data_IF_567580274814
#
_entry.id   IF_567580274814
#
_cell.length_a   1.000
_cell.length_b   1.000
_cell.length_c   1.000
_cell.angle_alpha   90.00
_cell.angle_beta   90.00
_cell.angle_gamma   90.00
#
_symmetry.space_group_name_H-M   'P 1'
#
loop_
_entity.id
_entity.type
_entity.pdbx_description
1 polymer ?
#
# COMPACT_ATOMS: atom_id res chain seq x y z
N UNK A 1 -11.74 12.18 20.79
CA UNK A 1 -11.19 10.87 19.56
C UNK A 1 -10.61 10.02 20.41
N UNK A 2 -11.53 8.82 20.04
CA UNK A 2 -10.43 7.65 20.12
C UNK A 2 -9.26 7.35 19.14
N UNK A 3 -8.39 6.24 19.66
CA UNK A 3 -7.42 5.46 19.14
C UNK A 3 -8.23 4.44 18.06
N UNK A 4 -7.80 4.40 16.77
CA UNK A 4 -8.86 3.49 15.80
C UNK A 4 -7.75 2.91 14.74
N UNK A 5 -7.52 1.79 14.77
CA UNK A 5 -7.14 0.98 13.80
C UNK A 5 -8.09 1.26 12.61
N UNK A 6 -7.23 1.27 11.28
CA UNK A 6 -8.12 1.27 10.11
C UNK A 6 -7.60 -0.07 9.10
N UNK A 7 -8.49 -0.34 8.78
CA UNK A 7 -9.09 -1.34 7.56
C UNK A 7 -9.07 -0.59 6.13
N UNK A 8 -8.22 -0.90 5.38
CA UNK A 8 -8.21 -0.58 4.03
C UNK A 8 -8.76 -1.72 2.79
N UNK A 9 -9.52 -1.40 2.17
CA UNK A 9 -10.12 -2.62 1.59
C UNK A 9 -9.51 -2.56 0.16
N UNK A 10 -9.20 -3.97 -0.62
CA UNK A 10 -8.42 -3.85 -1.32
C UNK A 10 -9.48 -3.70 -2.68
N UNK A 11 -10.56 -3.46 -2.53
CA UNK A 11 -12.35 -2.73 -3.60
C UNK A 11 -12.81 -2.10 -2.81
N UNK A 12 -13.26 -1.22 -3.29
CA UNK A 12 -14.14 0.16 -3.02
C UNK A 12 -15.36 -0.91 -2.50
N UNK A 13 -16.26 -0.62 -1.47
CA UNK A 13 -17.33 -1.18 -0.80
C UNK A 13 -18.43 -0.12 -1.31
N UNK A 14 -19.37 -0.25 -1.97
CA UNK A 14 -20.73 1.04 -2.52
C UNK A 14 -21.00 0.83 -1.14
N UNK A 15 -21.87 2.18 -0.52
CA UNK A 15 -23.05 2.52 0.13
C UNK A 15 -24.15 1.70 -0.46
N UNK A 16 -24.77 0.91 0.52
CA UNK A 16 -26.44 0.54 -0.34
C UNK A 16 -27.40 1.75 -0.04
N UNK A 17 -27.20 2.79 0.49
CA UNK A 17 -27.92 4.08 0.53
C UNK A 17 -27.43 5.16 -0.57
N UNK A 18 -26.30 5.48 -0.42
CA UNK A 18 -25.99 6.77 -1.41
C UNK A 18 -24.84 6.07 -2.40
N UNK A 19 -24.54 4.96 -2.81
CA UNK A 19 -23.59 4.84 -3.43
C UNK A 19 -22.19 5.00 -3.52
N UNK A 20 -21.94 5.97 -2.18
CA UNK A 20 -21.02 6.32 -2.17
C UNK A 20 -19.63 5.01 -1.97
N UNK A 21 -18.25 5.31 -2.58
CA UNK A 21 -17.33 4.23 -2.91
C UNK A 21 -16.56 4.42 -1.55
N UNK A 22 -16.94 3.06 0.05
CA UNK A 22 -15.91 3.21 0.99
C UNK A 22 -14.88 1.96 0.66
N UNK A 23 -13.66 3.30 0.87
CA UNK A 23 -11.92 2.38 0.59
C UNK A 23 -11.46 1.89 1.61
N UNK A 24 -12.46 2.50 3.03
CA UNK A 24 -11.95 2.26 4.52
C UNK A 24 -12.97 2.19 5.47
N UNK A 25 -12.56 1.01 6.60
CA UNK A 25 -13.62 1.78 7.40
C UNK A 25 -12.27 1.34 8.93
N UNK A 26 -12.32 2.54 10.20
CA UNK A 26 -12.25 2.93 11.22
C UNK A 26 -13.19 1.38 12.18
N UNK A 27 -11.95 0.64 13.05
CA UNK A 27 -12.45 -0.33 13.60
C UNK A 27 -11.90 -0.20 14.86
N UNK A 28 -12.17 -1.04 16.45
CA UNK A 28 -11.89 -0.97 17.80
C UNK A 28 -11.82 -2.66 18.19
N UNK A 29 -11.66 -3.45 16.76
CA UNK A 29 -11.43 -4.70 17.50
C UNK A 29 -9.87 -5.46 17.57
N UNK A 30 -9.35 -4.40 17.34
CA UNK A 30 -7.65 -5.11 17.70
C UNK A 30 -7.18 -3.94 18.57
N UNK A 31 -5.88 -4.08 18.67
CA UNK A 31 -4.98 -3.47 19.58
C UNK A 31 -4.99 -1.82 19.66
N UNK A 32 -5.79 -0.74 18.56
CA UNK A 32 -6.04 0.21 18.61
C UNK A 32 -4.82 0.94 18.25
N UNK A 33 -3.95 0.42 17.79
CA UNK A 33 -2.37 0.55 17.40
C UNK A 33 -2.25 2.18 16.40
N UNK A 34 -3.29 2.75 16.15
CA UNK A 34 -3.65 3.92 15.02
C UNK A 34 -2.88 3.60 13.66
N UNK A 35 -3.24 2.40 12.94
CA UNK A 35 -1.88 1.39 11.82
C UNK A 35 -3.57 0.98 11.32
N UNK A 36 -2.90 1.25 9.95
CA UNK A 36 -4.02 0.78 8.52
C UNK A 36 -3.32 -0.65 8.00
N UNK A 37 -4.59 -1.24 8.28
CA UNK A 37 -4.15 -2.96 7.89
C UNK A 37 -4.66 -3.14 6.26
N UNK A 38 -3.88 -4.20 5.69
CA UNK A 38 -4.59 -4.68 4.23
C UNK A 38 -4.70 -5.76 4.39
N UNK A 39 -5.31 -6.32 3.33
CA UNK A 39 -5.38 -8.13 3.33
C UNK A 39 -4.30 -8.51 2.91
N UNK A 40 -3.97 -9.52 4.04
CA UNK A 40 -2.32 -10.03 4.18
C UNK A 40 -1.68 -9.31 5.29
N UNK A 41 -1.98 -8.28 5.75
CA UNK A 41 -1.22 -7.92 7.08
C UNK A 41 -1.80 -8.46 8.11
N UNK A 42 -0.31 -8.97 9.27
CA UNK A 42 -0.80 -9.71 10.27
C UNK A 42 -1.41 -8.39 11.27
N UNK A 43 -2.57 -8.78 11.95
CA UNK A 43 -3.34 -8.09 13.14
C UNK A 43 -2.84 -8.67 14.69
N UNK A 44 -1.85 -7.52 15.17
CA UNK A 44 -1.72 -7.59 16.36
C UNK A 44 -2.28 -7.76 17.27
N UNK A 45 -2.15 -8.35 18.72
CA UNK A 45 -2.78 -9.18 19.73
C UNK A 45 -3.28 -10.60 20.02
N UNK A 46 -3.95 -11.28 20.80
CA UNK A 46 -4.15 -12.47 20.70
C UNK A 46 -4.20 -13.14 19.44
N UNK A 47 -4.14 -14.34 19.08
CA UNK A 47 -4.14 -15.08 18.37
C UNK A 47 -5.88 -15.52 17.82
N UNK A 48 -6.33 -14.47 17.31
CA UNK A 48 -7.54 -15.21 16.38
C UNK A 48 -7.50 -15.69 15.13
N UNK A 49 -8.60 -16.54 14.83
CA UNK A 49 -9.24 -17.24 13.75
C UNK A 49 -10.75 -17.14 13.82
N UNK A 50 -11.13 -16.69 12.65
CA UNK A 50 -12.68 -16.36 12.81
C UNK A 50 -13.10 -15.16 11.84
N UNK A 51 -14.40 -15.00 11.96
CA UNK A 51 -14.92 -13.21 11.11
C UNK A 51 -15.23 -12.30 12.31
N UNK A 52 -14.79 -11.58 12.04
CA UNK A 52 -15.20 -10.09 12.77
C UNK A 52 -16.31 -9.24 12.10
N UNK A 53 -17.36 -9.03 12.63
CA UNK A 53 -18.36 -7.85 12.03
C UNK A 53 -18.23 -6.75 12.78
N UNK A 54 -18.04 -5.92 11.61
CA UNK A 54 -17.60 -4.23 11.45
C UNK A 54 -18.88 -3.32 10.90
N UNK A 55 -19.12 -2.53 11.37
CA UNK A 55 -19.86 -1.21 11.01
C UNK A 55 -19.56 -0.58 10.35
N UNK A 56 -19.64 -0.09 8.90
CA UNK A 56 -19.37 1.27 7.90
C UNK A 56 -20.17 2.14 8.42
N UNK A 57 -19.54 2.99 8.67
CA UNK A 57 -20.08 4.71 9.04
C UNK A 57 -19.95 5.22 7.75
N UNK A 58 -21.14 5.96 7.21
CA UNK A 58 -21.23 6.80 5.91
C UNK A 58 -22.10 8.19 6.79
N UNK A 59 -21.32 9.13 5.87
CA UNK A 59 -21.96 10.82 6.30
C UNK A 59 -23.02 10.85 5.30
N UNK A 60 -23.32 9.54 4.50
CA UNK A 60 -24.61 9.71 3.08
C UNK A 60 -24.31 11.06 2.23
N UNK A 61 -23.43 11.01 1.37
CA UNK A 61 -23.73 12.76 0.25
C UNK A 61 -24.95 12.88 0.62
N UNK A 62 -25.40 13.99 -0.08
CA UNK A 62 -26.99 14.65 0.16
C UNK A 62 -27.73 14.67 -1.02
N UNK A 63 -27.68 13.66 -1.70
CA UNK A 63 -28.47 13.18 -2.17
C UNK A 63 -29.84 13.51 -2.36
N UNK A 64 -30.62 14.02 -2.61
CA UNK A 64 -32.36 14.68 -2.65
C UNK A 64 -32.64 14.01 -1.46
N UNK A 65 -32.42 14.35 -0.35
CA UNK A 65 -33.40 14.40 0.90
C UNK A 65 -33.31 13.57 2.18
N UNK A 66 -32.29 14.54 3.22
CA UNK A 66 -31.96 14.47 3.85
C UNK A 66 -31.47 13.06 4.94
N UNK A 67 -31.01 12.04 4.32
CA UNK A 67 -30.44 10.80 4.72
C UNK A 67 -29.34 11.07 6.18
N UNK A 68 -29.79 10.91 7.13
CA UNK A 68 -28.48 10.74 8.80
C UNK A 68 -27.58 10.30 8.09
N UNK A 69 -25.89 10.38 8.53
CA UNK A 69 -25.11 9.75 9.33
C UNK A 69 -25.67 8.45 9.39
N UNK A 70 -25.25 7.05 9.04
CA UNK A 70 -25.46 6.12 9.25
C UNK A 70 -24.43 4.74 9.55
N UNK A 71 -24.63 3.77 10.82
CA UNK A 71 -23.99 2.05 10.70
C UNK A 71 -24.34 1.25 9.64
N UNK A 72 -25.38 1.51 8.79
CA UNK A 72 -26.39 0.12 8.82
C UNK A 72 -25.36 -0.63 7.78
N UNK A 73 -24.28 -0.21 7.72
CA UNK A 73 -23.96 -1.62 6.48
C UNK A 73 -23.00 -2.14 6.87
N UNK A 74 -23.09 -3.38 7.33
CA UNK A 74 -22.00 -4.24 7.73
C UNK A 74 -20.94 -5.07 6.97
N UNK A 75 -19.81 -5.25 7.29
CA UNK A 75 -18.78 -6.08 6.56
C UNK A 75 -18.21 -6.87 7.69
N UNK A 76 -17.99 -7.50 6.94
CA UNK A 76 -16.91 -9.68 7.67
C UNK A 76 -15.38 -9.10 7.66
N UNK A 77 -14.92 -9.06 8.48
CA UNK A 77 -13.32 -8.93 8.52
C UNK A 77 -13.03 -10.67 8.49
N UNK A 78 -12.25 -11.34 7.38
CA UNK A 78 -12.04 -12.53 7.71
C UNK A 78 -10.86 -12.94 8.28
N UNK A 79 -10.77 -13.80 9.69
CA UNK A 79 -9.13 -13.10 10.24
C UNK A 79 -8.63 -14.99 10.37
N UNK A 80 -7.98 -15.12 9.49
CA UNK A 80 -7.14 -16.53 9.69
C UNK A 80 -5.46 -16.41 10.60
N UNK A 81 -5.58 -16.94 11.38
CA UNK A 81 -4.07 -16.71 12.32
C UNK A 81 -3.33 -15.75 12.40
N UNK A 82 -4.35 -14.34 12.83
CA UNK A 82 -4.21 -13.05 12.88
C UNK A 82 -3.72 -12.51 11.86
N UNK A 83 -3.73 -13.32 10.55
CA UNK A 83 -3.85 -12.86 9.31
C UNK A 83 -5.19 -11.93 8.38
N UNK A 84 -5.56 -11.41 8.46
CA UNK A 84 -6.28 -10.09 7.58
C UNK A 84 -6.60 -10.94 5.98
N UNK A 85 -7.46 -12.39 6.20
CA UNK A 85 -7.23 -12.56 4.83
C UNK A 85 -8.32 -12.47 3.52
N UNK A 86 -9.67 -10.98 4.14
CA UNK A 86 -10.43 -10.80 3.40
C UNK A 86 -11.20 -10.02 4.11
N UNK A 87 -11.76 -9.12 3.40
CA UNK A 87 -13.40 -8.06 3.28
C UNK A 87 -14.53 -8.50 3.17
N UNK A 88 -15.58 -9.16 3.70
CA UNK A 88 -16.54 -9.83 2.62
C UNK A 88 -17.93 -8.72 3.13
N UNK A 89 -18.77 -8.57 2.12
CA UNK A 89 -19.98 -7.61 2.49
C UNK A 89 -20.74 -8.86 2.76
N UNK A 90 -21.01 -10.08 2.91
CA UNK A 90 -22.07 -10.92 3.67
C UNK A 90 -21.41 -11.87 4.51
N UNK A 91 -22.09 -12.24 5.32
CA UNK A 91 -21.52 -13.70 6.21
C UNK A 91 -21.11 -15.00 5.87
N UNK A 92 -21.80 -15.02 4.82
CA UNK A 92 -22.13 -16.33 3.78
C UNK A 92 -20.33 -16.37 2.87
N UNK A 93 -19.95 -15.13 2.44
CA UNK A 93 -18.86 -14.90 1.51
C UNK A 93 -17.87 -15.24 3.02
N UNK A 94 -18.15 -14.40 4.04
CA UNK A 94 -16.54 -14.53 4.86
C UNK A 94 -16.34 -16.09 5.54
N UNK A 95 -17.57 -16.56 5.84
CA UNK A 95 -17.64 -17.89 6.32
C UNK A 95 -17.29 -19.34 4.97
N UNK A 96 -17.53 -18.63 3.41
CA UNK A 96 -16.88 -19.72 2.84
C UNK A 96 -15.17 -19.22 2.92
N UNK A 97 -14.53 -18.18 2.71
CA UNK A 97 -13.57 -17.52 2.63
C UNK A 97 -12.80 -18.13 3.96
N UNK A 98 -12.84 -18.22 4.67
CA UNK A 98 -12.37 -18.81 6.20
C UNK A 98 -12.35 -20.31 6.29
N UNK A 99 -13.46 -20.98 5.64
CA UNK A 99 -13.32 -22.35 5.52
C UNK A 99 -12.63 -22.88 3.97
N UNK A 100 -12.44 -22.20 3.11
CA UNK A 100 -11.37 -22.63 2.22
C UNK A 100 -9.92 -22.46 2.33
N UNK A 101 -9.63 -21.35 3.01
CA UNK A 101 -8.81 -20.70 3.04
C UNK A 101 -7.47 -21.81 4.05
N UNK A 102 -6.92 -22.42 3.07
CA UNK A 102 -5.86 -23.55 4.22
C UNK A 102 -4.32 -22.93 3.29
N UNK A 103 -3.21 -24.24 4.16
CA UNK A 103 -1.65 -23.72 3.78
C UNK A 103 -1.98 -23.68 2.14
N UNK A 104 -2.32 -24.07 1.08
CA UNK A 104 -1.88 -23.60 -0.19
C UNK A 104 -2.42 -22.12 -0.62
N UNK A 105 -3.54 -21.64 -0.06
CA UNK A 105 -3.80 -20.29 0.26
C UNK A 105 -2.76 -19.47 0.72
N UNK A 106 -2.18 -19.68 1.90
CA UNK A 106 -1.32 -18.90 2.77
C UNK A 106 -0.12 -19.02 1.78
N UNK A 107 0.16 -19.74 1.30
CA UNK A 107 1.14 -19.92 0.62
C UNK A 107 1.61 -19.32 -0.50
N UNK A 108 0.56 -18.92 -1.39
CA UNK A 108 0.10 -18.05 -2.42
C UNK A 108 0.37 -16.71 -2.20
N UNK A 109 -0.16 -16.24 -0.57
CA UNK A 109 -0.24 -14.96 -0.23
C UNK A 109 1.01 -14.47 0.11
N UNK A 110 2.12 -15.70 0.89
CA UNK A 110 3.42 -15.33 1.12
C UNK A 110 3.82 -15.43 0.14
N UNK A 111 3.80 -16.04 -1.06
CA UNK A 111 4.74 -15.51 -2.18
C UNK A 111 4.60 -13.83 -2.84
N UNK A 112 3.10 -13.77 -2.60
CA UNK A 112 2.66 -12.23 -3.06
C UNK A 112 3.59 -10.94 -1.92
N UNK A 113 3.57 -11.86 -0.91
CA UNK A 113 4.47 -10.54 -0.02
C UNK A 113 5.66 -10.99 -0.09
N UNK A 114 6.46 -11.66 -0.64
CA UNK A 114 7.64 -12.03 -0.63
C UNK A 114 8.20 -10.74 -1.65
N UNK A 115 7.21 -10.96 -3.11
CA UNK A 115 7.26 -10.14 -4.23
C UNK A 115 7.04 -8.41 -3.39
N UNK A 116 6.39 -8.18 -2.99
CA UNK A 116 5.97 -7.05 -2.58
C UNK A 116 7.56 -6.55 -1.32
N UNK A 117 7.69 -7.28 -0.72
CA UNK A 117 9.01 -6.69 -0.36
C UNK A 117 10.45 -6.67 -1.03
N UNK A 118 10.42 -7.74 -1.57
CA UNK A 118 11.51 -7.26 -2.82
C UNK A 118 11.62 -6.35 -3.73
N UNK A 119 10.52 -5.82 -4.22
CA UNK A 119 9.95 -4.46 -4.87
C UNK A 119 10.36 -3.00 -4.04
N UNK A 120 10.19 -3.36 -2.77
CA UNK A 120 9.76 -2.29 -1.90
C UNK A 120 12.03 -2.41 -1.54
N UNK A 121 12.43 -3.41 -1.49
CA UNK A 121 13.60 -3.38 -0.95
C UNK A 121 14.41 -2.73 -2.63
N UNK A 122 13.93 -3.32 -3.58
CA UNK A 122 14.38 -2.91 -4.91
C UNK A 122 14.26 -0.92 -4.90
N UNK A 123 13.25 -0.76 -4.70
CA UNK A 123 13.05 0.62 -4.37
C UNK A 123 13.97 1.23 -3.46
N UNK A 124 13.74 1.09 -2.44
CA UNK A 124 14.56 1.82 -1.17
C UNK A 124 16.14 1.82 -1.71
N UNK A 125 16.71 0.30 -1.92
CA UNK A 125 18.41 0.93 -2.44
C UNK A 125 18.62 1.42 -3.68
N UNK A 126 17.71 1.54 -4.53
CA UNK A 126 17.82 2.60 -5.98
C UNK A 126 17.76 4.08 -5.23
N UNK A 127 16.54 4.42 -4.33
CA UNK A 127 16.12 5.68 -3.72
C UNK A 127 17.41 5.90 -2.47
N UNK A 128 18.20 4.97 -1.47
CA UNK A 128 19.52 5.12 -1.13
C UNK A 128 20.43 5.78 -1.82
N UNK A 129 20.82 5.05 -3.73
CA UNK A 129 21.88 5.09 -4.01
C UNK A 129 21.85 5.81 -4.22
N UNK A 130 20.47 6.91 -5.28
CA UNK A 130 19.83 7.68 -5.55
C UNK A 130 20.30 9.35 -4.73
N UNK A 131 19.92 9.48 -3.47
CA UNK A 131 20.58 10.43 -2.79
C UNK A 131 21.85 10.31 -2.45
N UNK A 132 22.38 8.94 -2.08
CA UNK A 132 24.11 8.98 -2.33
C UNK A 132 24.99 9.76 -3.70
N UNK A 133 24.62 9.84 -4.24
CA UNK A 133 24.83 10.26 -5.42
C UNK A 133 24.52 11.92 -6.30
N UNK A 134 23.12 12.44 -5.43
CA UNK A 134 22.82 13.02 -5.53
C UNK A 134 23.70 14.53 -4.34
N UNK A 135 23.56 13.63 -3.12
CA UNK A 135 25.07 14.17 -2.27
C UNK A 135 26.19 14.65 -2.43
N UNK A 136 27.04 13.47 -3.28
CA UNK A 136 28.10 13.81 -4.44
C UNK A 136 28.31 14.47 -5.56
N UNK A 137 26.93 14.66 -6.34
CA UNK A 137 26.57 15.79 -7.33
C UNK A 137 26.66 17.33 -6.60
N UNK A 138 25.98 17.47 -5.47
CA UNK A 138 25.31 18.69 -4.75
C UNK A 138 27.29 19.05 -4.24
N UNK A 139 27.83 18.19 -3.51
CA UNK A 139 29.47 18.96 -3.14
C UNK A 139 30.36 18.81 -4.58
N UNK A 140 30.25 18.39 -5.59
CA UNK A 140 31.37 18.57 -6.50
C UNK A 140 30.80 20.31 -7.11
N UNK A 141 32.61 20.67 -7.87
CA UNK A 141 32.60 21.84 -8.50
C UNK A 141 31.68 22.26 -9.71
N UNK A 142 31.41 23.13 -9.94
CA UNK A 142 30.22 23.60 -11.13
C UNK A 142 31.26 23.12 -12.15
N UNK A 143 32.40 22.90 -12.51
CA UNK A 143 33.36 22.85 -14.14
C UNK A 143 33.03 21.10 -14.04
N UNK A 144 33.52 20.39 -12.75
CA UNK A 144 33.13 18.97 -12.29
C UNK A 144 31.60 18.57 -13.16
N UNK A 145 30.69 19.12 -12.79
CA UNK A 145 29.11 18.78 -12.91
C UNK A 145 28.82 19.24 -14.49
N UNK A 146 29.50 20.01 -15.27
CA UNK A 146 29.54 20.21 -16.34
C UNK A 146 29.71 19.49 -17.26
N UNK A 147 31.14 18.89 -16.97
CA UNK A 147 31.26 17.58 -17.76
C UNK A 147 30.95 16.56 -17.73
N UNK A 148 30.50 16.25 -16.29
CA UNK A 148 29.57 15.13 -16.30
C UNK A 148 28.39 14.85 -16.94
N UNK A 149 27.55 16.17 -17.02
CA UNK A 149 26.49 16.71 -18.00
C UNK A 149 26.76 16.27 -19.37
N UNK A 150 27.94 16.61 -19.93
CA UNK A 150 28.20 17.03 -21.44
C UNK A 150 29.22 15.72 -21.86
N UNK A 151 29.91 14.62 -21.08
CA UNK A 151 30.51 13.63 -21.48
C UNK A 151 29.75 12.60 -21.59
N UNK A 152 30.39 11.43 -22.62
CA UNK A 152 29.89 10.35 -22.50
C UNK A 152 31.06 9.17 -22.01
N UNK A 153 30.82 9.19 -21.00
CA UNK A 153 32.21 8.16 -19.87
C UNK A 153 31.29 7.85 -19.06
N UNK A 154 32.39 6.84 -17.88
CA UNK A 154 32.03 5.89 -17.11
C UNK A 154 31.38 7.02 -15.79
N UNK A 155 32.36 8.42 -15.89
CA UNK A 155 31.79 8.58 -14.82
C UNK A 155 29.98 9.27 -14.98
N UNK A 156 29.86 10.15 -16.16
CA UNK A 156 28.17 10.22 -16.19
C UNK A 156 27.22 9.16 -16.95
N UNK A 157 27.59 7.72 -17.03
CA UNK A 157 26.65 6.82 -16.19
C UNK A 157 26.16 6.72 -15.42
N UNK A 158 27.60 6.81 -14.08
CA UNK A 158 26.92 6.88 -12.62
C UNK A 158 26.08 7.38 -12.32
N UNK A 159 26.00 8.83 -12.84
CA UNK A 159 25.07 9.92 -12.42
C UNK A 159 23.71 10.15 -13.63
N UNK A 160 24.06 9.01 -14.46
CA UNK A 160 22.49 9.23 -15.65
C UNK A 160 21.11 9.20 -14.82
N UNK A 161 21.24 8.32 -13.87
CA UNK A 161 19.71 8.72 -13.31
C UNK A 161 19.40 9.61 -12.61
N UNK A 162 20.29 10.91 -12.15
CA UNK A 162 19.43 11.97 -11.42
C UNK A 162 19.53 13.18 -12.78
N UNK A 163 20.34 13.42 -13.81
CA UNK A 163 20.17 13.81 -15.14
C UNK A 163 18.57 14.42 -15.31
N UNK A 164 18.25 13.63 -15.53
CA UNK A 164 16.40 13.75 -15.29
C UNK A 164 15.89 14.98 -14.98
N UNK A 165 16.16 15.16 -12.98
CA UNK A 165 15.39 15.62 -11.67
C UNK A 165 16.86 16.56 -11.48
N UNK A 166 17.54 16.67 -11.68
CA UNK A 166 18.40 17.45 -10.95
C UNK A 166 18.18 19.18 -11.54
N UNK A 167 17.62 19.08 -12.78
CA UNK A 167 17.37 20.34 -12.99
C UNK A 167 15.69 20.97 -12.69
N UNK A 168 15.39 20.02 -12.13
CA UNK A 168 13.26 20.06 -11.43
C UNK A 168 13.47 21.08 -10.12
N UNK A 169 12.70 21.86 -10.00
CA UNK A 169 12.38 22.50 -8.64
C UNK A 169 12.38 21.30 -7.16
N UNK A 170 11.92 20.25 -7.31
CA UNK A 170 12.25 19.43 -6.43
C UNK A 170 12.50 17.75 -6.84
N UNK A 171 13.79 17.77 -6.96
CA UNK A 171 14.24 16.70 -7.62
C UNK A 171 13.87 15.29 -7.02
N UNK A 172 13.77 15.12 -5.87
CA UNK A 172 13.71 14.10 -4.69
C UNK A 172 12.33 13.85 -5.04
N UNK A 173 11.23 14.74 -5.14
CA UNK A 173 9.74 14.12 -4.93
C UNK A 173 9.64 13.79 -6.39
N UNK A 174 9.75 14.14 -7.28
CA UNK A 174 9.70 13.95 -8.67
C UNK A 174 10.64 12.31 -8.83
N UNK A 175 11.79 12.24 -8.51
CA UNK A 175 12.58 10.61 -8.24
C UNK A 175 11.88 9.61 -7.43
N UNK A 176 11.03 10.34 -6.10
CA UNK A 176 10.03 9.54 -5.72
C UNK A 176 8.96 9.24 -5.96
N UNK A 177 8.03 9.77 -7.09
CA UNK A 177 6.76 9.63 -7.69
C UNK A 177 7.15 8.85 -9.20
N UNK A 178 8.55 9.00 -9.98
CA UNK A 178 9.05 7.82 -10.19
C UNK A 178 9.29 6.70 -10.29
N UNK A 179 9.25 6.42 -8.93
CA UNK A 179 9.55 4.68 -8.30
C UNK A 179 8.49 4.39 -8.10
N UNK A 180 7.51 5.08 -7.89
CA UNK A 180 5.80 5.00 -7.14
C UNK A 180 5.43 4.26 -8.28
N UNK A 181 5.24 5.27 -9.54
CA UNK A 181 4.41 5.08 -10.64
C UNK A 181 5.15 3.33 -11.54
N UNK A 182 6.49 3.19 -11.10
CA UNK A 182 6.61 1.65 -11.49
C UNK A 182 6.01 0.65 -11.01
N UNK A 183 5.59 -0.16 -11.86
CA UNK A 183 4.64 -1.32 -11.31
C UNK A 183 5.30 -2.23 -10.88
N UNK A 184 4.79 -3.11 -10.16
CA UNK A 184 5.55 -4.00 -9.69
C UNK A 184 6.31 -5.03 -10.72
N UNK A 185 7.11 -4.89 -10.66
CA UNK A 185 8.49 -5.42 -11.96
C UNK A 185 8.94 -6.37 -11.06
N UNK A 186 8.48 -7.69 -11.17
CA UNK A 186 9.00 -8.85 -10.23
C UNK A 186 10.15 -9.42 -10.83
N UNK A 187 11.14 -9.77 -10.44
CA UNK A 187 12.40 -10.30 -10.91
C UNK A 187 11.70 -11.59 -11.56
N UNK A 188 10.94 -12.45 -11.75
CA UNK A 188 10.23 -13.68 -11.80
C UNK A 188 9.32 -12.88 -12.81
N UNK A 189 8.96 -11.44 -13.59
CA UNK A 189 8.37 -11.93 -15.06
C UNK A 189 9.61 -11.71 -15.85
N UNK A 190 10.47 -12.29 -15.55
CA UNK A 190 11.51 -12.88 -16.79
C UNK A 190 11.33 -14.03 -17.87
N UNK A 191 10.85 -14.89 -17.17
CA UNK A 191 10.64 -16.19 -17.43
C UNK A 191 9.25 -16.78 -17.45
N UNK A 192 7.98 -15.45 -18.22
CA UNK A 192 6.85 -16.08 -18.90
C UNK A 192 7.10 -15.46 -20.03
#
# INVERSE_FOLDING_TARGET
MGMFDTIKFSRAIPCKECGFEHITTQTKQFENLMVVFEVGDYLPGRMITGIVEESLYCEHLALEGKIKPSFDQIVYLVIYRNILIGVAETYEIAEKQINTFGFGELFLLYQDLHKKRDNFQGKYNRLASWCRRYAEYLNMGAEEREEIENEKGLKSIRYGSLFPFVKKSEPLNEYIKQLDDQKDISKYDLFY
#
